data_IF_403631392826
#
_entry.id   IF_403631392826
#
_cell.length_a   1.000
_cell.length_b   1.000
_cell.length_c   1.000
_cell.angle_alpha   90.00
_cell.angle_beta   90.00
_cell.angle_gamma   90.00
#
_symmetry.space_group_name_H-M   'P 1'
#
loop_
_entity.id
_entity.type
_entity.pdbx_description
1 polymer ?
#
# COMPACT_ATOMS: atom_id res chain seq x y z
N UNK A 1 19.41 -12.51 -10.42
CA UNK A 1 19.20 -12.94 -9.00
C UNK A 1 17.73 -13.55 -8.86
N UNK A 2 16.89 -14.75 -8.44
CA UNK A 2 15.90 -14.81 -7.84
C UNK A 2 15.67 -13.73 -7.04
N UNK A 3 14.05 -13.50 -6.83
CA UNK A 3 13.65 -12.14 -5.71
C UNK A 3 13.87 -13.27 -4.34
N UNK A 4 14.60 -12.84 -3.30
CA UNK A 4 14.29 -13.02 -1.69
C UNK A 4 14.34 -11.96 -0.82
N UNK A 5 13.27 -11.84 0.26
CA UNK A 5 12.86 -11.00 1.28
C UNK A 5 14.22 -10.76 2.14
N UNK A 6 15.21 -9.69 1.91
CA UNK A 6 16.65 -9.62 2.69
C UNK A 6 16.17 -10.05 3.91
N UNK A 7 16.94 -11.09 5.13
CA UNK A 7 16.74 -11.21 6.03
C UNK A 7 17.31 -10.12 7.32
N UNK A 8 16.77 -9.47 7.97
CA UNK A 8 16.83 -8.46 8.85
C UNK A 8 15.69 -7.08 8.07
N UNK A 9 15.54 -7.59 7.07
CA UNK A 9 14.82 -5.90 6.34
C UNK A 9 13.10 -6.05 6.61
N UNK A 10 12.67 -5.58 6.86
CA UNK A 10 11.38 -5.04 7.11
C UNK A 10 10.85 -3.51 6.61
N UNK A 11 11.80 -2.84 6.27
CA UNK A 11 11.63 -1.15 5.64
C UNK A 11 10.38 -1.56 4.80
N UNK A 12 9.56 -1.93 3.57
CA UNK A 12 8.38 -2.25 3.12
C UNK A 12 6.72 -2.11 4.49
N UNK A 13 6.93 -3.16 5.72
CA UNK A 13 6.38 -3.25 6.12
C UNK A 13 6.01 -1.85 7.25
N UNK A 14 6.90 -1.23 7.74
CA UNK A 14 7.81 -0.55 8.74
C UNK A 14 7.79 0.93 8.26
N UNK A 15 8.25 1.47 7.17
CA UNK A 15 8.74 2.69 6.30
C UNK A 15 8.02 2.72 5.15
N UNK A 16 6.53 2.87 4.95
CA UNK A 16 5.41 3.03 4.23
C UNK A 16 5.98 4.61 3.23
N UNK A 17 7.12 4.76 2.69
CA UNK A 17 7.42 5.88 2.19
C UNK A 17 6.66 5.91 0.70
N UNK A 18 5.26 5.80 0.55
CA UNK A 18 4.55 6.36 -0.49
C UNK A 18 4.79 7.66 -0.68
N UNK A 19 5.60 8.25 -0.82
CA UNK A 19 5.50 9.59 -1.95
C UNK A 19 4.47 10.94 -0.91
N UNK A 20 4.79 11.12 -0.03
CA UNK A 20 3.74 11.83 1.10
C UNK A 20 4.22 13.52 0.00
N UNK A 21 3.32 13.86 -1.27
CA UNK A 21 2.83 15.38 -1.11
C UNK A 21 2.34 16.05 -0.46
N UNK A 22 2.61 17.61 -0.78
CA UNK A 22 2.22 18.39 0.45
C UNK A 22 0.64 18.72 -0.25
N UNK A 23 0.10 18.18 -1.36
CA UNK A 23 -1.07 18.19 -1.58
C UNK A 23 -1.98 17.19 -0.98
N UNK A 24 -1.54 15.89 -0.80
CA UNK A 24 -2.18 14.67 -0.48
C UNK A 24 -2.09 14.27 0.94
N UNK A 25 -1.00 14.51 1.60
CA UNK A 25 -0.04 13.97 2.74
C UNK A 25 0.21 12.63 2.35
N UNK A 26 0.49 11.73 3.50
CA UNK A 26 0.71 10.36 3.47
C UNK A 26 -0.53 9.66 3.35
N UNK A 27 0.58 8.03 2.54
CA UNK A 27 -0.61 7.57 1.78
C UNK A 27 -0.69 5.99 2.38
N UNK A 28 -2.01 5.81 2.65
CA UNK A 28 -1.88 3.83 3.26
C UNK A 28 -2.29 3.19 2.35
N UNK A 29 -2.16 1.77 2.64
CA UNK A 29 -2.01 0.55 2.06
C UNK A 29 -3.56 0.79 1.30
N UNK A 30 -3.26 0.37 -0.13
CA UNK A 30 -4.26 0.50 -0.68
C UNK A 30 -5.28 -0.97 -0.70
N UNK A 31 -6.53 -0.70 -0.59
CA UNK A 31 -7.45 -1.62 -0.63
C UNK A 31 -8.46 -1.69 -1.60
N UNK A 32 -8.72 -2.72 -2.31
CA UNK A 32 -9.50 -2.59 -3.38
C UNK A 32 -11.59 -2.97 -2.24
N UNK A 33 -11.61 -2.02 -2.79
CA UNK A 33 -13.80 -2.26 -2.18
C UNK A 33 -13.76 -3.38 -1.34
N UNK A 34 -13.33 -4.43 -2.64
CA UNK A 34 -13.87 -5.75 -1.45
C UNK A 34 -12.62 -6.27 -0.45
N UNK A 35 -11.96 -6.01 -0.17
CA UNK A 35 -10.86 -5.34 0.52
C UNK A 35 -11.43 -4.86 1.89
N UNK A 36 -12.16 -4.04 1.62
CA UNK A 36 -12.27 -2.58 2.71
C UNK A 36 -12.91 -3.80 4.04
N UNK A 37 -13.98 -3.97 3.90
CA UNK A 37 -14.77 -4.99 5.01
C UNK A 37 -14.11 -5.96 5.61
N UNK A 38 -13.32 -6.98 4.53
CA UNK A 38 -12.39 -7.36 5.34
C UNK A 38 -11.69 -7.59 6.16
N UNK A 39 -10.88 -6.04 5.93
CA UNK A 39 -9.60 -5.53 6.97
C UNK A 39 -10.53 -4.81 8.00
N UNK A 40 -11.59 -4.22 8.06
CA UNK A 40 -12.50 -3.42 9.02
C UNK A 40 -12.83 -4.89 9.98
N UNK A 41 -13.18 -5.89 9.88
CA UNK A 41 -13.25 -7.11 10.59
C UNK A 41 -12.33 -7.86 11.12
N UNK A 42 -11.37 -7.77 10.77
CA UNK A 42 -10.04 -8.63 11.17
C UNK A 42 -9.36 -7.20 12.18
N UNK A 43 -8.95 -6.18 11.92
CA UNK A 43 -9.32 -5.26 12.82
C UNK A 43 -9.37 -4.92 14.24
N UNK A 44 -11.42 -5.40 14.20
CA UNK A 44 -11.83 -5.73 14.94
C UNK A 44 -11.49 -6.71 15.90
N UNK A 45 -11.97 -8.03 15.13
CA UNK A 45 -11.50 -9.39 15.52
C UNK A 45 -10.30 -9.45 16.64
N UNK A 46 -9.37 -8.58 16.18
CA UNK A 46 -7.82 -8.61 16.80
C UNK A 46 -7.65 -7.42 18.21
N UNK A 47 -9.04 -6.28 17.95
CA UNK A 47 -8.81 -5.06 19.18
C UNK A 47 -8.26 -4.07 18.18
N UNK A 48 -7.82 -4.22 17.66
CA UNK A 48 -6.64 -2.96 16.68
C UNK A 48 -7.76 -1.59 16.02
N UNK A 49 -7.51 -0.56 16.39
CA UNK A 49 -8.02 0.53 15.44
C UNK A 49 -7.81 0.38 14.51
N UNK A 50 -8.28 1.00 13.41
CA UNK A 50 -8.23 1.05 11.68
C UNK A 50 -8.80 2.48 11.46
N UNK A 51 -7.89 3.37 10.69
CA UNK A 51 -8.31 4.15 9.96
C UNK A 51 -8.47 4.10 8.43
N UNK A 52 -9.85 3.66 7.66
CA UNK A 52 -9.80 3.53 6.32
C UNK A 52 -10.28 4.57 5.78
N UNK A 53 -9.42 5.13 4.73
CA UNK A 53 -10.69 6.33 4.07
C UNK A 53 -10.25 6.29 2.81
N UNK A 54 -11.50 6.83 1.59
CA UNK A 54 -10.98 6.59 0.52
C UNK A 54 -9.60 7.15 0.13
N UNK A 55 -9.34 6.28 -1.59
CA UNK A 55 -7.71 6.55 -1.95
C UNK A 55 -8.21 7.48 -3.58
N UNK A 56 -9.13 6.59 -3.92
CA UNK A 56 -9.58 6.93 -5.46
C UNK A 56 -10.80 6.72 -5.61
N UNK A 57 -10.99 7.51 -6.74
CA UNK A 57 -12.99 7.84 -7.12
C UNK A 57 -12.60 8.14 -8.78
N UNK A 58 -13.50 7.60 -9.40
CA UNK A 58 -14.06 7.98 -10.95
C UNK A 58 -15.18 8.82 -11.09
N UNK A 59 -15.25 9.55 -11.87
CA UNK A 59 -16.61 10.33 -12.30
C UNK A 59 -16.17 11.76 -12.41
N UNK A 60 -17.29 12.49 -13.53
CA UNK A 60 -17.47 14.22 -13.31
C UNK A 60 -17.47 14.67 -12.10
N UNK A 61 -17.69 13.69 -10.67
CA UNK A 61 -17.38 14.02 -9.60
C UNK A 61 -16.76 12.63 -8.50
N UNK A 62 -16.13 12.68 -7.74
CA UNK A 62 -15.83 11.31 -6.88
C UNK A 62 -17.12 10.09 -6.66
N UNK A 63 -17.62 9.87 -7.55
CA UNK A 63 -18.78 8.86 -7.76
C UNK A 63 -18.85 7.54 -6.84
N UNK A 64 -17.49 7.27 -7.60
CA UNK A 64 -17.51 5.51 -7.58
C UNK A 64 -16.19 5.83 -6.87
N UNK A 65 -15.73 5.43 -5.63
CA UNK A 65 -14.70 4.69 -5.34
C UNK A 65 -14.42 3.38 -5.57
N UNK A 66 -13.09 3.45 -6.51
CA UNK A 66 -12.51 2.49 -6.69
C UNK A 66 -11.09 1.86 -6.37
N UNK A 67 -10.76 2.51 -5.00
CA UNK A 67 -9.88 2.13 -3.96
C UNK A 67 -9.85 2.64 -2.80
N UNK A 68 -9.70 2.22 -1.65
CA UNK A 68 -9.27 2.90 -0.48
C UNK A 68 -7.92 2.60 0.17
N UNK A 69 -7.34 3.30 1.36
CA UNK A 69 -6.43 3.41 1.62
C UNK A 69 -6.50 3.35 2.85
N UNK A 70 -5.62 2.45 3.72
CA UNK A 70 -5.98 1.80 5.39
C UNK A 70 -4.76 2.61 5.59
N UNK A 71 -4.69 3.84 6.77
CA UNK A 71 -3.71 4.81 6.85
C UNK A 71 -2.93 3.70 8.37
N UNK A 72 -2.22 4.44 8.44
CA UNK A 72 -0.75 4.10 9.63
C UNK A 72 -1.51 4.73 10.84
N UNK A 73 -0.82 4.25 11.80
CA UNK A 73 -0.65 4.88 13.12
C UNK A 73 0.21 5.82 13.47
N UNK A 74 0.73 6.68 14.69
CA UNK A 74 1.10 7.85 14.39
C UNK A 74 1.73 8.46 13.16
N UNK A 75 0.69 9.29 13.25
CA UNK A 75 0.82 10.03 11.28
C UNK A 75 1.02 9.38 10.49
N UNK A 76 0.43 8.27 10.43
CA UNK A 76 0.70 6.94 9.07
C UNK A 76 2.37 6.56 8.94
N UNK A 77 2.73 7.03 10.08
CA UNK A 77 4.49 5.85 9.68
C UNK A 77 3.97 4.64 10.31
N UNK A 78 3.42 3.87 10.82
CA UNK A 78 3.21 2.86 11.32
C UNK A 78 2.27 1.71 10.91
N UNK A 79 2.09 0.69 10.02
CA UNK A 79 1.14 0.08 10.16
C UNK A 79 0.19 -0.47 11.56
N UNK A 80 -0.71 -0.58 11.21
CA UNK A 80 -1.72 -0.90 12.37
C UNK A 80 -1.66 -2.43 12.87
N UNK A 81 -0.94 -2.83 12.01
CA UNK A 81 -1.09 -4.77 12.61
C UNK A 81 0.31 -5.53 12.65
N UNK A 82 1.36 -4.24 12.94
CA UNK A 82 2.45 -4.55 13.31
C UNK A 82 2.54 -4.71 14.68
N UNK A 83 3.27 -5.96 15.03
CA UNK A 83 3.54 -6.47 16.53
C UNK A 83 5.39 -5.75 16.81
N UNK A 84 4.97 -5.40 17.59
CA UNK A 84 6.18 -4.77 18.18
C UNK A 84 6.77 -5.25 18.94
N UNK A 85 6.56 -6.16 19.44
CA UNK A 85 6.77 -7.44 20.72
C UNK A 85 7.06 -8.65 20.25
N UNK A 86 7.44 -9.05 18.50
CA UNK A 86 7.34 -9.67 17.96
C UNK A 86 8.51 -9.68 16.85
N UNK A 87 9.50 -9.91 16.53
CA UNK A 87 9.93 -10.10 15.42
C UNK A 87 9.53 -10.81 13.93
N UNK A 88 9.75 -10.46 13.19
CA UNK A 88 9.42 -11.12 11.81
C UNK A 88 10.28 -12.10 10.97
N UNK A 89 10.45 -13.61 10.59
CA UNK A 89 10.98 -13.87 10.18
C UNK A 89 12.27 -13.38 8.78
N UNK A 90 11.42 -11.86 8.26
CA UNK A 90 12.33 -11.00 7.44
C UNK A 90 13.31 -10.21 8.26
N UNK A 91 12.72 -10.21 9.24
CA UNK A 91 13.66 -8.88 10.02
C UNK A 91 11.94 -7.63 10.64
N UNK A 92 12.62 -6.39 11.70
CA UNK A 92 11.56 -5.90 12.30
C UNK A 92 10.19 -6.64 12.79
N UNK A 93 9.48 -5.65 13.09
CA UNK A 93 8.21 -6.27 14.00
C UNK A 93 7.53 -7.52 12.79
N UNK A 94 6.54 -8.25 13.61
CA UNK A 94 6.14 -9.13 12.75
C UNK A 94 4.56 -8.37 12.64
N UNK A 95 4.25 -8.82 11.45
CA UNK A 95 2.85 -8.46 10.86
C UNK A 95 1.64 -9.99 11.11
N UNK A 96 0.85 -9.11 12.12
CA UNK A 96 0.08 -9.63 12.90
C UNK A 96 -1.29 -10.82 11.86
N UNK A 97 -1.48 -9.95 10.40
CA UNK A 97 -2.00 -10.43 9.53
C UNK A 97 -1.34 -10.72 8.12
N UNK A 98 -0.39 -11.40 8.46
CA UNK A 98 0.51 -11.10 6.97
C UNK A 98 -0.24 -12.38 6.16
N UNK A 99 -0.74 -13.25 6.74
CA UNK A 99 -1.50 -14.54 5.56
C UNK A 99 -3.06 -13.99 4.81
N UNK A 100 -3.56 -12.85 5.77
CA UNK A 100 -4.43 -12.24 5.36
C UNK A 100 -4.35 -10.74 4.84
N UNK A 101 -3.06 -10.44 4.54
CA UNK A 101 -2.38 -8.96 4.15
C UNK A 101 -3.42 -8.99 2.81
N UNK A 102 -3.48 -6.99 2.75
CA UNK A 102 -4.03 -6.80 1.72
C UNK A 102 -3.39 -7.36 -0.10
N UNK A 103 -4.02 -7.17 -1.28
CA UNK A 103 -3.15 -7.48 -2.25
C UNK A 103 -2.54 -6.28 -2.60
N UNK A 104 -2.14 -5.29 -1.70
CA UNK A 104 -0.86 -4.49 -2.06
C UNK A 104 0.28 -5.11 -1.60
N UNK A 105 -0.21 -5.27 -0.82
CA UNK A 105 1.34 -5.94 0.31
C UNK A 105 1.55 -7.57 0.03
N UNK A 106 0.84 -7.54 -0.68
CA UNK A 106 0.96 -9.83 -1.07
C UNK A 106 1.39 -9.06 -2.65
N UNK A 107 1.85 -8.30 -3.70
CA UNK A 107 2.01 -7.54 -4.51
C UNK A 107 3.86 -6.69 -4.44
N UNK A 108 3.80 -6.26 -3.30
CA UNK A 108 5.17 -6.12 -2.68
C UNK A 108 6.66 -7.45 -3.12
N UNK A 109 7.21 -7.28 -3.91
CA UNK A 109 8.08 -5.54 -4.16
C UNK A 109 7.66 -5.41 -5.32
N UNK A 110 6.83 -6.32 -6.09
CA UNK A 110 6.54 -5.62 -7.54
C UNK A 110 5.10 -4.65 -7.53
N UNK A 111 5.73 -3.82 -8.60
CA UNK A 111 5.10 -2.67 -8.59
C UNK A 111 4.72 -1.94 -10.07
N UNK A 112 3.79 -1.06 -10.43
CA UNK A 112 3.04 -0.49 -11.82
C UNK A 112 4.26 0.92 -12.05
N UNK A 113 5.16 0.68 -12.55
CA UNK A 113 6.27 1.56 -12.89
C UNK A 113 5.22 2.75 -14.52
N UNK A 114 4.04 2.16 -14.76
CA UNK A 114 3.23 2.93 -15.79
C UNK A 114 3.58 2.39 -16.88
N UNK A 115 3.17 0.90 -16.83
CA UNK A 115 2.65 -0.38 -17.80
C UNK A 115 3.44 -1.45 -18.42
N UNK A 116 4.42 -1.25 -17.47
CA UNK A 116 5.30 -2.94 -17.52
C UNK A 116 5.47 -2.91 -15.57
N UNK A 117 5.01 -4.16 -15.40
CA UNK A 117 5.32 -4.30 -13.86
C UNK A 117 7.31 -4.56 -13.66
N UNK A 118 7.49 -3.79 -12.48
CA UNK A 118 8.80 -3.60 -12.18
C UNK A 118 9.16 -3.57 -10.57
N UNK A 119 10.29 -3.92 -10.47
CA UNK A 119 10.65 -3.97 -8.85
C UNK A 119 11.01 -2.87 -8.12
N UNK A 120 9.88 -2.74 -6.96
CA UNK A 120 10.63 -1.67 -6.25
C UNK A 120 12.09 -1.04 -5.94
N UNK A 121 12.30 0.14 -6.71
CA UNK A 121 13.41 1.02 -6.10
C UNK A 121 13.63 0.80 -4.55
N UNK A 122 13.00 0.87 -3.82
CA UNK A 122 13.19 1.15 -1.67
C UNK A 122 13.18 -0.45 -2.12
N UNK A 123 12.86 -1.19 -2.04
CA UNK A 123 13.40 -2.64 -1.66
C UNK A 123 14.30 -2.68 -1.54
N UNK A 124 15.00 -3.26 -0.27
CA UNK A 124 16.55 -3.57 -0.11
C UNK A 124 17.02 -4.26 -1.05
N UNK A 125 16.51 -5.56 -0.86
CA UNK A 125 17.26 -6.50 -2.04
C UNK A 125 17.41 -6.02 -3.21
N UNK A 126 16.09 -5.39 -3.84
CA UNK A 126 16.12 -4.83 -5.06
C UNK A 126 16.94 -3.61 -5.76
N UNK A 127 17.43 -3.31 -4.37
CA UNK A 127 18.27 -2.30 -4.61
C UNK A 127 19.47 -2.90 -4.35
N UNK A 128 19.94 -3.56 -3.40
CA UNK A 128 21.27 -3.99 -3.87
C UNK A 128 21.25 -4.79 -4.94
N UNK A 129 20.71 -5.35 -5.77
CA UNK A 129 20.67 -6.55 -6.69
C UNK A 129 20.14 -5.93 -8.27
N UNK A 130 20.16 -4.30 -8.33
CA UNK A 130 19.33 -3.78 -9.10
C UNK A 130 19.19 -4.24 -10.89
N UNK A 131 20.90 -4.34 -10.72
CA UNK A 131 21.59 -5.19 -12.29
C UNK A 131 20.90 -6.64 -12.50
N UNK A 132 20.70 -7.02 -11.41
CA UNK A 132 20.70 -8.91 -11.50
C UNK A 132 18.98 -9.44 -11.04
N UNK A 133 18.61 -8.16 -10.18
CA UNK A 133 17.23 -8.92 -9.52
C UNK A 133 16.17 -8.98 -10.84
N UNK A 134 15.46 -10.15 -11.36
CA UNK A 134 14.31 -10.14 -12.16
C UNK A 134 13.01 -10.54 -11.25
N UNK A 135 12.02 -10.40 -12.26
CA UNK A 135 10.50 -10.92 -11.86
C UNK A 135 10.67 -12.33 -11.62
N UNK A 136 11.28 -13.36 -12.03
CA UNK A 136 11.05 -14.64 -11.71
C UNK A 136 10.99 -15.29 -10.51
N UNK A 137 9.91 -16.15 -10.15
CA UNK A 137 9.83 -16.62 -9.28
C UNK A 137 8.81 -15.52 -8.38
N UNK A 138 8.28 -14.44 -8.78
CA UNK A 138 7.50 -13.81 -7.99
C UNK A 138 5.68 -13.39 -8.86
N UNK A 139 5.64 -15.32 -8.70
CA UNK A 139 4.09 -15.10 -10.01
C UNK A 139 3.08 -14.96 -9.13
N UNK A 140 3.17 -14.94 -7.71
CA UNK A 140 2.34 -14.35 -7.19
C UNK A 140 1.68 -13.03 -6.35
N UNK A 141 3.27 -12.48 -6.82
CA UNK A 141 3.04 -11.03 -6.71
C UNK A 141 2.92 -10.29 -7.53
N UNK A 142 3.16 -10.97 -8.90
CA UNK A 142 2.10 -10.54 -10.21
C UNK A 142 0.79 -10.47 -10.63
N UNK A 143 0.63 -11.55 -9.67
CA UNK A 143 -1.14 -12.10 -9.88
C UNK A 143 -1.65 -11.19 -9.15
N UNK A 144 -1.22 -10.66 -7.66
CA UNK A 144 -1.84 -9.73 -7.18
C UNK A 144 -1.95 -8.14 -7.75
N UNK A 145 -0.62 -7.83 -8.56
CA UNK A 145 -0.88 -6.83 -8.83
C UNK A 145 -1.78 -6.69 -10.03
N UNK A 146 -1.68 -7.40 -10.78
CA UNK A 146 -2.63 -7.44 -12.15
C UNK A 146 -4.09 -7.51 -11.73
N UNK A 147 -4.07 -8.29 -10.43
CA UNK A 147 -5.66 -8.03 -9.78
C UNK A 147 -6.15 -6.60 -9.47
N UNK A 148 -5.31 -6.04 -8.83
CA UNK A 148 -5.31 -4.35 -8.95
C UNK A 148 -5.09 -3.41 -9.88
N UNK A 149 -4.83 -3.61 -10.70
CA UNK A 149 -5.03 -2.98 -11.96
C UNK A 149 -6.47 -2.88 -12.59
N UNK A 150 -6.56 -4.41 -12.73
CA UNK A 150 -7.88 -4.83 -13.06
C UNK A 150 -9.04 -4.06 -12.41
N UNK A 151 -9.08 -3.28 -11.41
CA UNK A 151 -9.96 -2.50 -10.61
C UNK A 151 -9.51 -1.28 -10.79
N UNK A 152 -8.17 -1.23 -10.60
CA UNK A 152 -8.07 0.49 -10.55
C UNK A 152 -8.25 1.36 -11.83
N UNK A 153 -7.89 0.52 -13.46
CA UNK A 153 -7.86 0.93 -14.25
C UNK A 153 -9.16 1.70 -14.77
N UNK A 154 -9.48 3.16 -15.14
CA UNK A 154 -9.94 4.12 -15.53
C UNK A 154 -10.12 3.92 -16.84
N UNK A 155 -11.03 3.50 -17.79
CA UNK A 155 -10.55 3.72 -19.14
C UNK A 155 -11.33 5.17 -19.38
N UNK A 156 -11.05 6.11 -19.52
CA UNK A 156 -11.76 7.54 -19.89
C UNK A 156 -12.75 8.27 -19.25
N UNK A 157 -12.41 8.26 -17.69
CA UNK A 157 -13.28 8.73 -16.76
C UNK A 157 -12.05 9.68 -15.99
N UNK A 158 -12.73 10.71 -15.56
CA UNK A 158 -12.19 11.70 -14.22
C UNK A 158 -11.32 10.73 -13.35
N UNK A 159 -10.17 10.97 -13.02
CA UNK A 159 -9.54 10.33 -11.83
C UNK A 159 -9.89 11.39 -10.58
N UNK A 160 -10.10 10.68 -9.13
CA UNK A 160 -10.26 11.92 -8.06
C UNK A 160 -9.41 10.92 -6.87
N UNK A 161 -8.80 12.04 -6.56
CA UNK A 161 -7.35 11.53 -5.49
C UNK A 161 -7.99 11.98 -3.94
N UNK A 162 -8.16 11.28 -2.72
CA UNK A 162 -8.36 11.79 -1.78
C UNK A 162 -7.03 12.15 -0.57
N UNK A 163 -7.24 13.69 -0.13
CA UNK A 163 -5.94 13.85 0.15
C UNK A 163 -6.55 13.44 1.78
N UNK A 164 -5.56 12.91 2.97
CA UNK A 164 -5.31 12.50 4.24
C UNK A 164 -5.59 13.31 5.71
N UNK A 165 -5.59 14.33 5.09
CA UNK A 165 -4.81 15.42 6.44
C UNK A 165 -3.82 14.62 7.49
N UNK A 166 -3.08 13.83 6.54
CA UNK A 166 -1.93 13.08 7.27
C UNK A 166 -0.48 12.95 7.59
N UNK A 167 0.14 13.43 8.44
CA UNK A 167 1.66 13.83 8.34
C UNK A 167 2.19 15.32 9.26
N UNK A 168 3.49 15.32 9.32
CA UNK A 168 3.63 15.74 10.54
C UNK A 168 4.09 17.45 9.63
N UNK A 169 3.18 18.26 8.70
CA UNK A 169 2.92 19.39 8.49
C UNK A 169 1.52 19.80 8.58
N UNK A 170 1.35 20.86 9.37
CA UNK A 170 0.07 21.25 9.70
C UNK A 170 -1.20 21.65 9.07
N UNK A 171 -0.97 21.88 7.72
CA UNK A 171 -1.97 21.84 7.08
C UNK A 171 -2.11 21.56 5.51
N UNK A 172 -2.07 20.03 5.99
CA UNK A 172 -2.55 19.33 5.06
C UNK A 172 -4.11 19.12 4.65
N UNK A 173 -4.84 19.55 3.38
CA UNK A 173 -6.07 19.33 3.03
C UNK A 173 -6.74 18.05 3.41
N UNK A 174 -7.98 17.56 3.93
CA UNK A 174 -9.11 16.58 3.70
C UNK A 174 -9.57 16.91 2.63
N UNK A 175 -10.03 15.15 1.70
CA UNK A 175 -10.85 15.34 1.06
C UNK A 175 -10.48 15.13 -0.33
N UNK A 176 -11.69 15.47 -1.57
CA UNK A 176 -11.06 14.81 -2.82
C UNK A 176 -10.78 16.10 -4.01
N UNK A 177 -9.62 15.75 -4.57
CA UNK A 177 -9.17 16.53 -5.39
C UNK A 177 -9.16 15.78 -6.55
N UNK A 178 -8.99 16.76 -7.74
CA UNK A 178 -9.46 16.04 -9.18
C UNK A 178 -7.73 15.84 -9.78
N UNK A 179 -7.60 14.44 -9.72
CA UNK A 179 -6.28 14.14 -10.46
C UNK A 179 -5.63 14.88 -11.85
N UNK A 180 -4.66 15.35 -11.63
CA UNK A 180 -4.60 16.53 -12.85
C UNK A 180 -4.38 15.73 -14.35
#
# INVERSE_FOLDING_TARGET
>A
MRFSCVQGCSDCCIYRDYYPTKEFGKIGVLLLPEEKARMENLARQKGISVRILPRLAIGDKPEKIIAYQMMGIEDGDWCPFLDAEKESPHGGHSCSIYKERPLACAAYPVIDAGKVATLDPHCQFCKKHSQTARLDGLQGELEALSKIQSKVRSENKRVWRYATATGQDAVFPEGWVLDA
#
